data_IF_566241639002
#
_entry.id   IF_566241639002
#
_cell.length_a   1.000
_cell.length_b   1.000
_cell.length_c   1.000
_cell.angle_alpha   90.00
_cell.angle_beta   90.00
_cell.angle_gamma   90.00
#
_symmetry.space_group_name_H-M   'P 1'
#
loop_
_entity.id
_entity.type
_entity.pdbx_description
1 polymer ?
#
# COMPACT_ATOMS: atom_id res chain seq x y z
N UNK A 1 -14.50 0.62 -21.95
CA UNK A 1 -14.77 -0.02 -20.45
C UNK A 1 -13.88 1.22 -19.51
N UNK A 2 -14.60 1.35 -18.60
CA UNK A 2 -14.23 2.05 -17.68
C UNK A 2 -13.75 1.06 -16.63
N UNK A 3 -12.35 1.41 -15.89
CA UNK A 3 -11.87 0.49 -14.67
C UNK A 3 -11.85 1.62 -13.61
N UNK A 4 -11.79 1.07 -12.67
CA UNK A 4 -12.48 1.78 -11.40
C UNK A 4 -11.20 1.18 -10.29
N UNK A 5 -10.62 2.34 -9.53
CA UNK A 5 -9.44 1.80 -8.97
C UNK A 5 -10.03 2.76 -7.77
N UNK A 6 -9.63 1.56 -6.60
CA UNK A 6 -9.91 1.83 -4.99
C UNK A 6 -8.37 2.00 -4.25
N UNK A 7 -8.37 3.18 -4.07
CA UNK A 7 -7.06 4.01 -3.34
C UNK A 7 -7.33 3.78 -1.44
N UNK A 8 -6.62 3.60 -0.93
CA UNK A 8 -6.85 3.11 0.65
C UNK A 8 -5.51 4.91 0.69
N UNK A 9 -4.64 4.91 0.12
CA UNK A 9 -3.69 5.71 0.76
C UNK A 9 -3.45 5.45 2.28
N UNK A 10 -3.89 6.31 3.25
CA UNK A 10 -3.29 6.13 4.77
C UNK A 10 -4.42 5.94 5.88
N UNK A 11 -5.91 5.67 4.81
CA UNK A 11 -6.76 5.34 6.13
C UNK A 11 -6.83 4.09 6.33
N UNK A 12 -6.00 3.10 6.51
CA UNK A 12 -6.14 2.12 7.53
C UNK A 12 -4.76 2.38 8.61
N UNK A 13 -4.51 4.20 8.68
CA UNK A 13 -4.19 4.43 10.08
C UNK A 13 -2.94 3.56 10.93
N UNK A 14 -2.51 2.54 10.06
CA UNK A 14 -1.43 1.75 10.48
C UNK A 14 -2.11 0.21 11.01
N UNK A 15 -4.00 -0.03 10.89
CA UNK A 15 -4.31 -0.86 11.13
C UNK A 15 -4.19 -1.67 10.02
N UNK A 16 -3.17 -3.07 10.19
CA UNK A 16 -3.42 -4.14 9.33
C UNK A 16 -4.86 -4.94 8.94
N UNK A 17 -5.62 -5.21 9.44
CA UNK A 17 -6.54 -5.47 9.95
C UNK A 17 -7.88 -4.60 8.92
N UNK A 18 -7.67 -3.66 9.17
CA UNK A 18 -8.05 -2.50 8.68
C UNK A 18 -7.91 -2.66 7.21
N UNK A 19 -6.63 -2.67 6.89
CA UNK A 19 -6.29 -2.75 5.63
C UNK A 19 -6.44 -4.09 4.51
N UNK A 20 -6.72 -5.07 5.03
CA UNK A 20 -7.05 -6.26 4.68
C UNK A 20 -8.50 -6.32 4.30
N UNK A 21 -9.25 -5.64 5.25
CA UNK A 21 -10.84 -5.35 5.06
C UNK A 21 -10.59 -3.95 4.11
N UNK A 22 -10.28 -3.08 3.80
CA UNK A 22 -10.59 -2.54 2.31
C UNK A 22 -10.10 -3.06 0.92
N UNK A 23 -9.15 -4.38 1.45
CA UNK A 23 -9.34 -5.12 0.11
C UNK A 23 -9.99 -5.42 -0.41
N UNK A 24 -11.00 -6.39 0.61
CA UNK A 24 -11.72 -7.00 0.96
C UNK A 24 -13.00 -6.15 0.12
N UNK A 25 -13.57 -4.93 0.92
CA UNK A 25 -14.14 -4.14 0.51
C UNK A 25 -14.44 -3.67 -1.09
N UNK A 26 -12.88 -3.72 -1.52
CA UNK A 26 -12.64 -3.68 -3.03
C UNK A 26 -13.11 -4.22 -3.91
N UNK A 27 -12.78 -5.34 -3.54
CA UNK A 27 -13.64 -6.74 -4.40
C UNK A 27 -14.69 -6.93 -4.56
N UNK A 28 -15.56 -6.46 -3.44
CA UNK A 28 -16.75 -6.26 -3.44
C UNK A 28 -17.53 -5.59 -3.83
N UNK A 29 -16.90 -4.61 -3.58
CA UNK A 29 -17.19 -3.15 -4.61
C UNK A 29 -16.92 -3.10 -5.92
N UNK A 30 -16.45 -4.51 -7.08
CA UNK A 30 -15.73 -4.88 -8.28
C UNK A 30 -15.16 -3.95 -8.81
N UNK A 31 -14.49 -3.15 -7.82
CA UNK A 31 -13.20 -2.51 -8.71
C UNK A 31 -12.18 -3.64 -9.44
N UNK A 32 -11.09 -2.77 -10.12
CA UNK A 32 -10.73 -3.58 -11.15
C UNK A 32 -9.41 -3.87 -10.40
N UNK A 33 -8.81 -2.46 -10.24
CA UNK A 33 -6.78 -2.28 -9.55
C UNK A 33 -7.92 -1.18 -7.78
N UNK A 34 -6.56 -1.60 -7.08
CA UNK A 34 -6.31 -1.41 -6.19
C UNK A 34 -5.23 -0.52 -5.50
N UNK A 35 -4.84 0.61 -5.31
CA UNK A 35 -3.90 1.52 -4.81
C UNK A 35 -3.50 1.55 -3.50
N UNK A 36 -1.70 1.02 -3.18
CA UNK A 36 -1.84 1.07 -1.85
C UNK A 36 -0.27 2.40 -2.11
N UNK A 37 -0.08 3.22 -1.00
CA UNK A 37 1.17 4.14 -0.91
C UNK A 37 1.68 3.06 0.18
N UNK A 38 2.68 2.80 -0.31
CA UNK A 38 3.81 1.77 0.20
C UNK A 38 4.64 2.96 0.97
N UNK A 39 5.67 2.94 2.33
CA UNK A 39 6.01 3.79 3.35
C UNK A 39 6.87 2.81 4.00
N UNK A 40 8.10 2.65 3.55
CA UNK A 40 8.44 1.67 4.78
C UNK A 40 9.94 1.92 5.74
N UNK A 41 10.24 3.00 5.23
CA UNK A 41 11.05 3.71 6.17
C UNK A 41 10.95 5.48 6.27
N UNK A 42 10.83 5.79 7.12
CA UNK A 42 9.87 7.39 7.10
C UNK A 42 10.89 8.17 7.51
N UNK A 43 12.34 8.00 7.87
CA UNK A 43 13.81 8.41 7.96
C UNK A 43 13.61 8.93 6.57
N UNK A 44 13.80 8.66 5.60
CA UNK A 44 14.12 8.43 4.14
C UNK A 44 13.11 9.88 3.35
N UNK A 45 11.97 9.89 4.02
CA UNK A 45 11.04 11.34 3.58
C UNK A 45 10.81 12.39 4.20
N UNK A 46 11.03 12.52 5.96
CA UNK A 46 11.33 13.34 6.77
C UNK A 46 12.03 13.78 7.50
N UNK A 47 12.86 14.72 7.67
CA UNK A 47 13.84 15.17 8.83
C UNK A 47 13.21 14.80 10.31
N UNK A 48 13.79 14.47 11.03
CA UNK A 48 13.94 14.72 12.55
C UNK A 48 12.95 15.77 13.19
N UNK A 49 12.83 16.54 12.65
CA UNK A 49 11.92 18.06 12.84
C UNK A 49 10.90 18.28 12.82
N UNK A 50 10.33 17.66 11.91
CA UNK A 50 8.82 17.41 10.97
C UNK A 50 8.26 17.02 12.26
N UNK A 51 7.11 18.07 11.86
CA UNK A 51 6.40 17.73 13.10
C UNK A 51 5.38 16.03 12.78
N UNK A 52 5.04 15.90 11.35
CA UNK A 52 4.05 15.05 10.96
C UNK A 52 4.84 13.51 11.37
N UNK A 53 6.16 13.50 11.85
CA UNK A 53 7.01 12.05 11.42
C UNK A 53 6.39 11.26 12.36
N UNK A 54 6.12 11.64 13.54
CA UNK A 54 5.51 10.23 14.03
C UNK A 54 4.80 9.42 14.10
N UNK A 55 3.82 10.78 13.52
CA UNK A 55 2.16 10.14 12.99
C UNK A 55 2.17 9.38 12.05
N UNK A 56 3.48 9.65 10.44
CA UNK A 56 3.40 8.87 10.11
C UNK A 56 3.77 7.49 9.77
N UNK A 57 4.45 7.80 11.15
CA UNK A 57 5.20 6.47 11.19
C UNK A 57 4.75 5.43 11.57
N UNK A 58 3.80 5.53 13.00
CA UNK A 58 2.84 4.54 13.33
C UNK A 58 1.85 4.30 12.05
N UNK A 59 1.97 4.71 11.14
CA UNK A 59 0.89 4.01 9.82
C UNK A 59 1.97 2.97 8.85
N UNK A 60 3.20 2.72 9.69
CA UNK A 60 4.16 1.96 8.47
C UNK A 60 4.08 0.45 9.04
N UNK A 61 3.65 -0.74 7.17
CA UNK A 61 3.54 -1.70 7.63
C UNK A 61 4.82 -2.29 6.95
N UNK A 62 5.32 -3.46 7.94
CA UNK A 62 6.65 -4.63 7.29
C UNK A 62 6.21 -4.18 5.76
N UNK A 63 7.68 -5.25 5.35
CA UNK A 63 7.20 -5.83 4.28
C UNK A 63 6.78 -7.21 4.07
N UNK A 64 7.07 -7.76 5.34
CA UNK A 64 6.32 -8.97 5.32
C UNK A 64 4.72 -8.72 5.47
N UNK A 65 4.24 -7.26 5.95
CA UNK A 65 2.48 -7.22 6.03
C UNK A 65 2.70 -6.64 4.41
N UNK A 66 3.28 -6.19 3.93
CA UNK A 66 2.88 -5.82 2.03
C UNK A 66 3.03 -6.56 1.21
N UNK A 67 3.41 -7.73 1.85
CA UNK A 67 3.72 -8.63 1.07
C UNK A 67 2.12 -9.54 0.95
N UNK A 68 1.91 -9.50 2.07
CA UNK A 68 0.41 -10.30 2.56
C UNK A 68 -0.35 -9.50 1.87
N UNK A 69 -0.75 -8.57 1.89
CA UNK A 69 -1.85 -7.53 1.49
C UNK A 69 -1.54 -7.78 -0.20
N UNK A 70 -0.24 -7.68 -0.59
CA UNK A 70 -0.34 -7.97 -2.14
C UNK A 70 -1.23 -9.18 -2.50
N UNK A 71 -0.44 -10.20 -2.14
CA UNK A 71 -0.92 -11.72 -2.09
C UNK A 71 -2.42 -12.09 -1.81
N UNK A 72 -2.85 -11.48 -0.79
CA UNK A 72 -4.75 -10.99 -0.51
C UNK A 72 -4.96 -10.37 -1.99
N UNK A 73 -4.74 -9.56 -2.54
CA UNK A 73 -5.23 -8.65 -3.26
C UNK A 73 -5.31 -9.58 -4.62
N UNK A 74 -4.30 -10.26 -4.81
CA UNK A 74 -3.99 -11.09 -6.04
C UNK A 74 -4.97 -11.84 -5.89
N UNK A 75 -5.10 -12.81 -4.58
CA UNK A 75 -6.20 -13.93 -4.84
C UNK A 75 -7.64 -13.64 -5.02
N UNK A 76 -7.86 -12.68 -4.41
CA UNK A 76 -9.20 -12.20 -4.84
C UNK A 76 -9.47 -11.39 -6.33
N UNK A 77 -8.10 -11.39 -7.22
CA UNK A 77 -8.41 -11.12 -8.81
C UNK A 77 -8.47 -9.51 -8.63
N UNK A 78 -7.84 -8.79 -7.53
CA UNK A 78 -7.33 -7.18 -8.33
C UNK A 78 -6.31 -7.05 -8.45
N UNK A 79 -5.91 -6.29 -9.19
CA UNK A 79 -5.04 -5.76 -9.92
C UNK A 79 -3.88 -4.91 -9.06
N UNK A 80 -3.06 -4.61 -8.78
CA UNK A 80 -2.49 -3.92 -7.42
C UNK A 80 -1.46 -2.60 -8.40
N UNK A 81 -2.19 -1.52 -7.94
CA UNK A 81 -1.03 -0.23 -8.47
C UNK A 81 -0.59 0.18 -6.99
N UNK A 82 0.82 0.61 -6.80
CA UNK A 82 1.30 0.94 -6.19
C UNK A 82 2.59 2.44 -6.08
N UNK A 83 2.12 3.07 -4.89
CA UNK A 83 3.05 4.56 -5.04
C UNK A 83 3.80 4.24 -4.30
N UNK A 84 5.16 3.95 -4.25
CA UNK A 84 6.11 4.16 -3.39
C UNK A 84 6.40 5.58 -3.13
N UNK A 85 6.67 5.63 -1.78
CA UNK A 85 6.94 7.04 -1.09
C UNK A 85 8.29 7.27 -0.78
N UNK A 86 9.13 6.44 -0.89
CA UNK A 86 10.64 6.47 -0.30
C UNK A 86 11.65 5.72 -1.34
N UNK A 87 12.98 5.73 -1.19
CA UNK A 87 13.68 4.97 -2.16
C UNK A 87 13.11 3.16 -2.14
N UNK A 88 13.54 2.88 -0.11
CA UNK A 88 13.16 1.73 0.28
C UNK A 88 11.93 1.29 0.04
N UNK A 89 10.54 2.00 -0.24
CA UNK A 89 9.92 1.26 -0.78
C UNK A 89 10.11 1.17 -2.20
N UNK A 90 10.61 1.74 -2.95
CA UNK A 90 10.63 1.49 -4.49
C UNK A 90 11.40 0.32 -4.70
N UNK A 91 12.91 0.31 -4.21
CA UNK A 91 13.53 -0.77 -4.22
C UNK A 91 12.37 -2.34 -3.57
N UNK A 92 11.46 -2.45 -2.33
CA UNK A 92 11.16 -3.33 -1.96
C UNK A 92 9.82 -3.60 -3.39
N UNK A 93 9.16 -2.75 -3.82
CA UNK A 93 8.06 -2.97 -4.94
C UNK A 93 8.92 -3.49 -6.03
N UNK A 94 9.67 -2.67 -6.54
CA UNK A 94 10.78 -3.34 -7.78
C UNK A 94 11.08 -4.91 -7.36
N UNK A 95 11.19 -5.27 -6.79
CA UNK A 95 11.67 -7.00 -5.75
C UNK A 95 10.69 -7.64 -6.61
N UNK A 96 9.24 -7.22 -6.25
CA UNK A 96 7.93 -7.81 -6.74
C UNK A 96 7.37 -7.53 -7.59
N UNK A 97 8.00 -6.81 -8.39
CA UNK A 97 6.87 -6.45 -9.69
C UNK A 97 6.31 -7.09 -10.37
N UNK A 98 6.26 -8.39 -10.19
CA UNK A 98 5.63 -9.44 -11.02
C UNK A 98 4.01 -10.02 -10.36
N UNK A 99 3.85 -9.03 -9.45
CA UNK A 99 2.87 -8.97 -8.43
C UNK A 99 1.97 -7.64 -8.88
N UNK A 100 2.73 -6.24 -9.01
CA UNK A 100 1.80 -5.28 -8.54
C UNK A 100 2.71 -3.78 -10.54
N UNK A 101 1.95 -3.14 -10.43
CA UNK A 101 2.43 -2.08 -11.27
C UNK A 101 2.68 -0.98 -10.56
N UNK A 102 4.09 -0.47 -10.56
CA UNK A 102 4.57 1.05 -9.86
C UNK A 102 3.80 2.44 -10.35
N UNK A 103 3.31 3.21 -10.02
CA UNK A 103 2.75 3.91 -10.53
C UNK A 103 3.65 5.42 -10.48
#
# INVERSE_FOLDING_TARGET
MVEIIAETAFSHEGDFNYLKQQIKSSHSAKADYIKFQVFLNSEEYFTDSHPSLNTISSFIFSEKQWLKAFLLAKELGLKILVLPLNISSLVFCEKHSALIDIY
#
